data_IF_471830259897
#
_entry.id   IF_471830259897
#
_cell.length_a   1.000
_cell.length_b   1.000
_cell.length_c   1.000
_cell.angle_alpha   90.00
_cell.angle_beta   90.00
_cell.angle_gamma   90.00
#
_symmetry.space_group_name_H-M   'P 1'
#
loop_
_entity.id
_entity.type
_entity.pdbx_description
1 polymer ?
#
# COMPACT_ATOMS: atom_id res chain seq x y z
N UNK A 1 -3.75 -47.57 -9.78
CA UNK A 1 -3.99 -46.88 -7.89
C UNK A 1 -2.76 -46.56 -7.87
N UNK A 2 -1.56 -47.64 -8.19
CA UNK A 2 -0.50 -47.15 -7.80
C UNK A 2 0.09 -46.01 -8.37
N UNK A 3 -0.45 -45.17 -9.62
CA UNK A 3 0.24 -43.73 -10.33
C UNK A 3 -0.44 -42.71 -9.60
N UNK A 4 -1.37 -42.94 -8.85
CA UNK A 4 -2.51 -42.30 -8.56
C UNK A 4 -1.77 -41.52 -6.93
N UNK A 5 -1.66 -42.59 -5.84
CA UNK A 5 -0.50 -42.68 -4.49
C UNK A 5 0.52 -42.51 -4.95
N UNK A 6 1.33 -42.45 -6.01
CA UNK A 6 3.07 -41.84 -6.56
C UNK A 6 2.54 -40.33 -6.29
N UNK A 7 1.62 -40.06 -7.41
CA UNK A 7 0.95 -38.51 -7.92
C UNK A 7 0.99 -37.90 -6.35
N UNK A 8 -0.24 -38.57 -5.53
CA UNK A 8 -0.37 -37.63 -4.35
C UNK A 8 1.12 -37.26 -3.16
N UNK A 9 1.46 -38.09 -3.56
CA UNK A 9 2.93 -38.41 -2.26
C UNK A 9 3.58 -37.38 -2.60
N UNK A 10 3.64 -37.19 -4.11
CA UNK A 10 5.13 -35.88 -4.38
C UNK A 10 4.29 -34.47 -4.47
N UNK A 11 2.99 -34.55 -4.18
CA UNK A 11 2.16 -33.48 -4.60
C UNK A 11 2.15 -32.70 -3.11
N UNK A 12 1.84 -33.96 -2.03
CA UNK A 12 1.39 -33.84 -0.61
C UNK A 12 3.13 -33.26 -0.32
N UNK A 13 4.03 -34.15 -0.15
CA UNK A 13 5.55 -34.12 -0.26
C UNK A 13 5.97 -32.39 -0.41
N UNK A 14 5.57 -32.01 -2.12
CA UNK A 14 6.10 -30.86 -2.42
C UNK A 14 5.46 -29.82 -1.54
N UNK A 15 4.19 -29.89 -1.28
CA UNK A 15 3.10 -28.41 -0.47
C UNK A 15 4.02 -28.51 1.03
N UNK A 16 4.50 -29.39 1.72
CA UNK A 16 5.21 -30.06 2.52
C UNK A 16 6.24 -29.23 3.06
N UNK A 17 7.33 -29.48 2.09
CA UNK A 17 8.53 -28.91 1.56
C UNK A 17 8.86 -27.22 1.60
N UNK A 18 7.53 -27.01 0.71
CA UNK A 18 7.35 -25.16 0.70
C UNK A 18 6.44 -24.77 1.97
N UNK A 19 6.08 -24.84 2.42
CA UNK A 19 5.37 -24.65 3.68
C UNK A 19 6.49 -24.96 5.03
N UNK A 20 7.26 -26.06 5.26
CA UNK A 20 8.50 -25.82 6.37
C UNK A 20 8.84 -24.72 6.79
N UNK A 21 9.48 -23.14 5.75
CA UNK A 21 10.01 -22.36 6.52
C UNK A 21 9.31 -21.65 7.24
N UNK A 22 7.70 -21.60 6.77
CA UNK A 22 6.42 -20.82 7.38
C UNK A 22 6.32 -21.26 8.56
N UNK A 23 6.37 -22.64 8.99
CA UNK A 23 5.34 -23.27 10.20
C UNK A 23 7.00 -23.40 11.31
N UNK A 24 7.73 -23.42 11.17
CA UNK A 24 8.90 -22.69 11.72
C UNK A 24 9.01 -21.64 12.70
N UNK A 25 8.46 -20.40 11.55
CA UNK A 25 8.50 -19.02 12.28
C UNK A 25 7.14 -19.14 12.88
N UNK A 26 6.00 -20.33 12.79
CA UNK A 26 4.78 -20.05 13.39
C UNK A 26 5.34 -20.84 15.07
N UNK A 27 6.30 -21.99 15.39
CA UNK A 27 6.76 -22.45 16.43
C UNK A 27 7.38 -21.62 17.59
N UNK A 28 7.93 -20.77 16.76
CA UNK A 28 8.94 -19.83 17.79
C UNK A 28 8.07 -18.97 18.36
N UNK A 29 6.96 -18.44 18.46
CA UNK A 29 6.13 -17.82 18.56
C UNK A 29 4.62 -17.72 19.47
N UNK A 30 5.43 -18.47 20.36
CA UNK A 30 4.15 -18.56 21.88
C UNK A 30 2.96 -19.87 22.01
N UNK A 31 4.02 -20.44 23.34
CA UNK A 31 2.98 -21.02 24.26
C UNK A 31 4.01 -20.84 25.25
N UNK A 32 3.25 -20.90 26.49
CA UNK A 32 1.83 -21.20 27.51
C UNK A 32 1.84 -20.20 28.43
N UNK A 33 0.62 -20.15 28.44
CA UNK A 33 -0.13 -20.24 30.16
C UNK A 33 -1.35 -19.66 30.35
N UNK A 34 -2.38 -20.81 31.08
CA UNK A 34 -3.34 -20.24 31.53
C UNK A 34 -4.57 -20.50 31.10
N UNK A 35 -5.46 -21.57 31.84
CA UNK A 35 -6.72 -22.03 32.10
C UNK A 35 -7.84 -21.56 32.02
N UNK A 36 -8.76 -22.52 31.10
CA UNK A 36 -10.22 -22.26 31.60
C UNK A 36 -10.72 -22.63 33.24
N UNK A 37 -12.02 -22.45 32.90
CA UNK A 37 -13.07 -22.67 32.20
C UNK A 37 -14.60 -22.05 32.49
N UNK A 38 -15.80 -21.85 31.68
CA UNK A 38 -16.77 -21.61 32.51
C UNK A 38 -17.77 -20.77 31.33
N UNK A 39 -19.10 -21.29 30.40
CA UNK A 39 -19.71 -20.85 30.19
C UNK A 39 -20.73 -20.79 30.76
N UNK A 40 -22.01 -19.78 31.07
CA UNK A 40 -23.00 -19.88 31.25
C UNK A 40 -23.65 -18.53 30.56
N UNK A 41 -24.81 -18.48 29.91
CA UNK A 41 -26.06 -17.50 29.84
C UNK A 41 -25.93 -15.91 29.19
N UNK A 42 -26.64 -15.50 28.35
CA UNK A 42 -28.33 -15.33 27.89
C UNK A 42 -27.33 -13.67 28.34
N UNK A 43 -27.73 -12.86 26.83
CA UNK A 43 -28.62 -12.56 26.62
C UNK A 43 -28.71 -11.74 24.79
N UNK A 44 -29.78 -12.61 24.33
CA UNK A 44 -29.97 -12.20 22.97
C UNK A 44 -31.16 -10.80 22.99
N UNK A 45 -30.32 -9.73 23.32
CA UNK A 45 -30.92 -8.60 23.11
C UNK A 45 -30.89 -8.15 21.73
N UNK A 46 -31.77 -8.08 20.99
CA UNK A 46 -32.13 -7.30 19.54
C UNK A 46 -31.91 -5.51 19.84
N UNK A 47 -31.21 -5.31 18.81
CA UNK A 47 -31.79 -3.91 18.41
C UNK A 47 -30.58 -3.12 19.18
N UNK A 48 -30.05 -2.19 17.73
CA UNK A 48 -28.61 -1.47 18.09
C UNK A 48 -28.38 -0.74 16.71
N UNK A 49 -29.04 -0.74 15.42
CA UNK A 49 -28.42 -0.14 14.37
C UNK A 49 -27.70 1.03 14.96
N UNK A 50 -26.06 1.39 14.36
CA UNK A 50 -25.19 2.16 14.72
C UNK A 50 -25.42 3.81 13.93
N UNK A 51 -26.14 4.31 15.38
CA UNK A 51 -26.48 5.88 15.16
C UNK A 51 -25.41 6.13 15.12
N UNK A 52 -25.13 7.09 13.95
CA UNK A 52 -24.11 7.82 13.20
C UNK A 52 -24.53 9.35 13.99
N UNK A 53 -23.44 10.01 14.21
CA UNK A 53 -23.23 11.43 14.71
C UNK A 53 -24.75 11.95 14.56
N UNK A 54 -25.70 12.46 15.04
CA UNK A 54 -26.60 13.29 14.92
C UNK A 54 -26.25 14.52 15.55
N UNK A 55 -26.25 15.81 14.46
CA UNK A 55 -26.27 16.73 15.03
C UNK A 55 -27.29 17.76 15.68
N UNK A 56 -27.41 17.70 16.23
CA UNK A 56 -28.44 18.30 17.28
C UNK A 56 -28.11 19.81 17.96
N UNK A 57 -28.49 20.85 17.81
CA UNK A 57 -28.25 22.15 18.42
C UNK A 57 -26.98 22.50 18.50
N UNK A 58 -26.41 22.33 17.09
CA UNK A 58 -24.63 22.99 17.04
C UNK A 58 -24.08 22.50 17.96
N UNK A 59 -24.34 21.26 18.90
CA UNK A 59 -23.05 20.19 19.80
C UNK A 59 -23.45 18.87 18.66
N UNK A 60 -22.40 18.40 18.38
CA UNK A 60 -22.19 17.00 18.36
C UNK A 60 -22.06 15.82 19.16
N UNK A 61 -23.25 15.03 19.52
CA UNK A 61 -22.76 13.49 20.67
C UNK A 61 -21.42 13.18 20.27
N UNK A 62 -21.08 12.66 21.03
CA UNK A 62 -20.04 11.88 21.10
C UNK A 62 -20.10 10.57 19.75
N UNK A 63 -19.18 10.99 18.98
CA UNK A 63 -19.21 9.12 18.05
C UNK A 63 -18.29 8.14 19.12
N UNK A 64 -18.66 6.95 19.53
CA UNK A 64 -18.02 5.74 19.89
C UNK A 64 -16.15 6.29 19.00
N UNK A 65 -15.25 5.97 19.77
CA UNK A 65 -13.94 5.81 19.38
C UNK A 65 -13.52 5.00 17.73
N UNK A 66 -14.03 4.20 17.87
CA UNK A 66 -14.40 3.33 16.28
C UNK A 66 -15.12 4.23 15.16
N UNK A 67 -15.46 5.05 15.48
CA UNK A 67 -16.01 5.99 14.70
C UNK A 67 -15.81 7.68 14.47
N UNK A 68 -14.55 7.97 14.70
CA UNK A 68 -14.11 9.09 14.74
C UNK A 68 -13.20 9.38 13.10
N UNK A 69 -13.19 8.12 12.01
CA UNK A 69 -12.75 8.33 10.93
C UNK A 69 -14.46 8.65 10.61
N UNK A 70 -15.26 7.87 10.48
CA UNK A 70 -16.69 8.50 9.86
C UNK A 70 -17.30 10.10 10.30
N UNK A 71 -17.08 10.44 11.32
CA UNK A 71 -16.81 12.03 11.71
C UNK A 71 -16.47 12.39 11.05
N UNK A 72 -15.39 12.15 10.72
CA UNK A 72 -14.05 13.01 10.06
C UNK A 72 -14.40 13.24 8.48
N UNK A 73 -15.27 11.86 7.80
CA UNK A 73 -15.60 11.97 6.37
C UNK A 73 -16.91 12.97 6.51
N UNK A 74 -17.52 13.10 7.47
CA UNK A 74 -18.97 13.41 7.44
C UNK A 74 -18.73 14.93 7.46
N UNK A 75 -17.82 15.55 8.18
CA UNK A 75 -17.25 16.85 8.71
C UNK A 75 -16.87 17.33 7.26
N UNK A 76 -15.96 16.81 6.50
CA UNK A 76 -15.54 16.91 5.09
C UNK A 76 -16.84 17.70 4.29
N UNK A 77 -17.26 16.16 3.93
CA UNK A 77 -18.98 16.66 3.33
C UNK A 77 -20.03 17.76 3.42
N UNK A 78 -19.96 17.84 4.76
CA UNK A 78 -20.68 19.14 5.18
C UNK A 78 -19.69 20.42 5.41
N UNK A 79 -18.64 20.72 5.01
CA UNK A 79 -17.65 21.82 4.78
C UNK A 79 -17.85 21.47 3.15
N UNK A 80 -17.64 20.54 1.92
CA UNK A 80 -17.87 21.14 0.35
C UNK A 80 -19.52 20.76 0.17
N UNK A 81 -20.74 20.99 1.17
CA UNK A 81 -21.93 21.29 0.99
C UNK A 81 -22.28 22.58 1.24
N UNK A 82 -20.92 23.06 2.08
CA UNK A 82 -20.88 24.85 2.05
C UNK A 82 -22.27 24.93 3.74
N UNK A 83 -22.33 23.86 4.21
CA UNK A 83 -22.97 24.07 6.01
C UNK A 83 -21.94 24.70 6.82
N UNK A 84 -20.33 24.46 6.70
CA UNK A 84 -20.10 25.12 7.95
C UNK A 84 -18.64 25.76 7.24
N UNK A 85 -18.60 27.30 8.22
CA UNK A 85 -17.63 28.23 7.52
C UNK A 85 -16.49 27.86 7.61
N UNK A 86 -15.29 28.51 7.44
CA UNK A 86 -14.10 27.82 7.42
C UNK A 86 -13.38 27.70 8.98
N UNK A 87 -13.84 28.91 9.68
CA UNK A 87 -13.38 28.65 11.23
C UNK A 87 -14.18 27.98 12.00
N UNK A 88 -15.66 27.38 11.95
CA UNK A 88 -16.24 26.28 12.47
C UNK A 88 -15.83 25.06 11.89
N UNK A 89 -15.40 24.97 10.74
CA UNK A 89 -14.65 23.50 10.38
C UNK A 89 -13.35 22.98 10.77
N UNK A 90 -12.46 24.18 10.97
CA UNK A 90 -11.17 24.19 11.60
C UNK A 90 -11.30 23.69 12.98
N UNK A 91 -12.23 24.45 13.75
CA UNK A 91 -12.59 24.41 15.13
C UNK A 91 -12.83 22.84 15.36
N UNK A 92 -14.14 22.07 14.70
CA UNK A 92 -14.16 21.37 14.59
C UNK A 92 -13.42 20.13 14.13
N UNK A 93 -12.37 20.40 13.19
CA UNK A 93 -11.85 18.98 13.10
C UNK A 93 -10.20 18.90 13.98
N UNK A 94 -10.15 20.20 14.45
CA UNK A 94 -9.05 20.00 15.79
C UNK A 94 -9.86 19.20 16.87
N UNK A 95 -10.87 19.32 17.31
CA UNK A 95 -11.72 19.01 18.21
C UNK A 95 -11.57 16.94 18.02
N UNK A 96 -12.34 16.73 16.59
CA UNK A 96 -12.05 15.44 16.37
C UNK A 96 -10.55 14.57 16.53
N UNK A 97 -9.83 15.42 16.15
CA UNK A 97 -8.26 15.29 15.38
C UNK A 97 -7.45 15.20 17.10
N UNK A 98 -7.83 15.93 18.10
CA UNK A 98 -7.51 15.32 19.73
C UNK A 98 -8.42 14.38 20.05
N UNK A 99 -9.06 13.81 19.94
CA UNK A 99 -10.20 12.81 20.35
C UNK A 99 -9.33 11.47 19.96
N UNK A 100 -8.85 11.31 18.34
CA UNK A 100 -8.21 10.48 17.51
C UNK A 100 -6.76 9.93 18.71
N UNK A 101 -6.30 11.42 19.25
CA UNK A 101 -4.75 11.23 19.38
C UNK A 101 -5.01 10.38 20.64
N UNK A 102 -5.96 11.02 21.74
CA UNK A 102 -6.34 10.38 22.86
C UNK A 102 -6.82 8.76 22.62
N UNK A 103 -7.37 7.99 21.90
CA UNK A 103 -8.13 7.46 21.30
C UNK A 103 -6.77 6.47 21.56
N UNK A 104 -6.23 6.64 20.30
CA UNK A 104 -4.70 6.14 20.15
C UNK A 104 -3.69 6.00 21.37
N UNK A 105 -3.46 7.08 22.24
CA UNK A 105 -2.72 7.24 23.22
C UNK A 105 -3.53 5.86 23.81
N UNK A 106 -4.91 5.93 24.78
CA UNK A 106 -5.36 4.88 25.31
C UNK A 106 -5.31 3.42 24.65
N UNK A 107 -5.43 3.19 23.65
CA UNK A 107 -5.48 1.92 22.86
C UNK A 107 -3.73 1.36 22.64
N UNK A 108 -2.68 2.72 22.82
CA UNK A 108 -1.69 1.88 22.59
C UNK A 108 -0.83 1.71 24.08
N UNK A 109 -0.64 0.17 24.28
CA UNK A 109 0.40 0.21 25.48
C UNK A 109 1.82 0.84 25.23
N UNK A 110 1.92 1.12 26.49
CA UNK A 110 3.32 1.83 26.65
C UNK A 110 4.10 0.62 26.31
N UNK A 111 4.92 0.57 25.37
CA UNK A 111 6.33 0.19 24.40
C UNK A 111 7.40 0.69 25.36
N UNK A 112 7.54 0.40 26.17
CA UNK A 112 9.28 1.23 26.89
C UNK A 112 10.45 1.01 25.71
N UNK A 113 10.15 0.25 25.31
CA UNK A 113 11.45 -0.47 24.36
C UNK A 113 11.42 0.74 22.70
N UNK A 114 10.62 1.37 22.77
CA UNK A 114 9.58 1.92 22.08
C UNK A 114 9.86 3.66 22.18
N UNK A 115 9.40 3.97 22.92
CA UNK A 115 9.48 5.30 23.95
C UNK A 115 10.55 5.60 24.46
N UNK A 116 11.29 4.66 25.14
CA UNK A 116 12.72 4.85 25.85
C UNK A 116 13.61 4.84 24.79
N UNK A 117 13.47 5.31 23.52
CA UNK A 117 14.76 4.70 22.44
C UNK A 117 15.38 5.94 22.67
N UNK A 118 16.60 6.79 23.64
CA UNK A 118 16.95 7.69 23.74
C UNK A 118 17.69 8.50 22.94
N UNK A 119 17.87 9.69 22.64
CA UNK A 119 18.68 10.70 21.86
C UNK A 119 20.32 9.53 22.20
N UNK A 120 20.62 9.04 22.70
CA UNK A 120 21.67 7.97 23.14
C UNK A 120 21.64 6.58 22.12
N UNK A 121 20.48 6.11 21.67
CA UNK A 121 20.15 5.02 20.78
C UNK A 121 20.57 5.40 19.36
N UNK A 122 20.30 6.79 18.81
CA UNK A 122 20.78 7.70 17.65
C UNK A 122 22.41 7.75 17.86
N UNK A 123 22.80 8.05 19.20
CA UNK A 123 24.66 8.28 18.98
C UNK A 123 25.21 6.65 19.16
N UNK A 124 24.66 5.45 19.67
CA UNK A 124 24.76 4.57 19.43
C UNK A 124 24.71 3.40 18.06
N UNK A 125 24.07 3.96 17.40
CA UNK A 125 24.44 3.57 15.92
C UNK A 125 25.35 2.74 15.35
N UNK A 126 26.37 1.79 15.67
CA UNK A 126 27.57 1.96 14.95
C UNK A 126 27.58 2.85 13.68
N UNK A 127 28.66 3.42 13.13
CA UNK A 127 28.59 3.90 11.51
C UNK A 127 28.22 2.61 10.31
N UNK A 128 28.41 2.02 11.06
CA UNK A 128 28.22 0.83 9.83
C UNK A 128 27.04 0.17 9.76
N UNK A 129 25.98 0.65 10.57
CA UNK A 129 24.66 0.59 10.75
C UNK A 129 23.93 1.26 9.64
N UNK A 130 24.07 2.80 9.53
CA UNK A 130 23.52 3.77 8.53
C UNK A 130 24.40 3.43 7.13
N UNK A 131 25.49 3.06 7.08
CA UNK A 131 25.87 2.79 5.82
C UNK A 131 25.50 1.26 5.32
N UNK A 132 24.65 0.23 6.10
CA UNK A 132 24.55 -0.74 5.53
C UNK A 132 23.16 -0.62 5.16
N UNK A 133 22.12 0.25 5.85
CA UNK A 133 20.75 0.66 5.41
C UNK A 133 20.88 1.35 4.17
N UNK A 134 22.37 2.65 4.13
CA UNK A 134 22.64 3.54 3.16
C UNK A 134 22.69 2.24 1.36
N UNK A 135 23.74 0.92 1.58
CA UNK A 135 23.94 0.09 0.86
C UNK A 135 22.53 -0.62 0.14
N UNK A 136 21.98 -1.31 1.40
CA UNK A 136 20.36 -1.71 0.84
C UNK A 136 19.80 -0.49 -0.13
N UNK A 137 19.22 0.51 0.43
CA UNK A 137 18.78 1.31 -0.69
C UNK A 137 19.25 1.60 -1.85
N UNK A 138 20.46 2.10 -1.93
CA UNK A 138 21.36 1.64 -3.30
C UNK A 138 21.20 0.25 -4.14
N UNK A 139 21.33 -0.51 -3.39
CA UNK A 139 20.80 -1.95 -3.90
C UNK A 139 19.24 -1.83 -4.50
N UNK A 140 18.61 -1.37 -3.89
CA UNK A 140 17.18 -1.28 -4.17
C UNK A 140 16.83 -0.27 -5.23
N UNK A 141 17.13 0.72 -5.37
CA UNK A 141 17.21 1.61 -6.06
C UNK A 141 17.63 1.09 -7.65
N UNK A 142 18.89 0.34 -7.64
CA UNK A 142 19.62 -0.43 -8.79
C UNK A 142 18.29 -1.40 -9.49
N UNK A 143 18.10 -2.14 -8.36
CA UNK A 143 16.80 -2.89 -9.24
C UNK A 143 15.49 -2.60 -9.40
N UNK A 144 15.20 -1.56 -8.83
CA UNK A 144 13.88 -0.69 -9.55
C UNK A 144 14.45 0.21 -11.02
N UNK A 145 15.61 0.24 -10.64
CA UNK A 145 15.75 0.90 -12.41
C UNK A 145 15.58 -0.51 -13.26
N UNK A 146 16.69 -1.47 -12.93
CA UNK A 146 16.87 -2.48 -13.96
C UNK A 146 15.50 -2.94 -14.23
N UNK A 147 14.36 -3.51 -13.30
CA UNK A 147 13.38 -3.46 -13.70
C UNK A 147 12.27 -2.71 -14.41
N UNK A 148 12.71 -1.51 -14.16
CA UNK A 148 11.79 -0.21 -15.26
C UNK A 148 12.24 -0.18 -16.72
N UNK A 149 13.67 -0.75 -17.19
CA UNK A 149 13.53 -0.66 -18.45
C UNK A 149 14.56 0.81 -19.08
N UNK A 150 14.45 0.81 -20.04
CA UNK A 150 14.77 2.21 -20.52
C UNK A 150 13.81 2.96 -20.97
N UNK A 151 13.78 4.03 -20.61
CA UNK A 151 12.95 5.33 -20.99
C UNK A 151 12.72 5.63 -21.91
N UNK A 152 11.91 5.80 -23.16
CA UNK A 152 11.79 6.11 -24.18
C UNK A 152 11.43 7.13 -24.38
N UNK A 153 11.87 8.11 -25.36
CA UNK A 153 11.82 9.62 -25.06
C UNK A 153 10.73 9.74 -26.75
N UNK A 154 9.61 10.56 -26.75
CA UNK A 154 9.11 11.04 -28.14
C UNK A 154 9.84 11.93 -28.50
N UNK A 155 10.56 12.65 -30.02
CA UNK A 155 10.68 13.66 -30.11
C UNK A 155 9.63 14.89 -30.45
N UNK A 156 8.61 14.52 -30.26
CA UNK A 156 7.23 15.29 -30.19
C UNK A 156 6.90 16.25 -28.92
N UNK A 157 6.59 14.95 -28.16
CA UNK A 157 6.24 15.05 -26.59
C UNK A 157 7.05 15.05 -25.53
N UNK A 158 8.11 14.29 -25.60
CA UNK A 158 9.12 14.33 -24.42
C UNK A 158 9.11 12.51 -24.01
N UNK A 159 10.08 13.10 -23.10
CA UNK A 159 9.87 11.12 -22.17
C UNK A 159 8.73 10.74 -21.97
N UNK A 160 8.40 9.25 -22.21
CA UNK A 160 7.78 8.37 -21.93
C UNK A 160 8.13 7.37 -21.28
N UNK A 161 7.38 7.61 -19.91
CA UNK A 161 8.18 6.85 -18.61
C UNK A 161 7.28 5.09 -18.59
N UNK A 162 6.72 4.88 -19.38
CA UNK A 162 5.72 3.73 -20.04
C UNK A 162 6.82 2.86 -20.73
N UNK A 163 7.41 1.93 -19.72
CA UNK A 163 8.47 0.86 -20.69
C UNK A 163 8.11 0.04 -21.42
N UNK A 164 9.15 -0.03 -22.79
CA UNK A 164 8.37 -1.22 -23.41
C UNK A 164 6.99 -0.44 -24.12
N UNK A 165 7.23 1.18 -24.62
CA UNK A 165 6.05 1.46 -25.57
C UNK A 165 6.86 1.72 -27.02
N UNK A 166 5.40 1.27 -27.53
CA UNK A 166 5.63 1.19 -29.37
C UNK A 166 5.77 2.07 -30.03
N UNK A 167 4.57 3.45 -29.02
CA UNK A 167 3.94 4.68 -29.86
C UNK A 167 3.59 5.30 -28.79
N UNK A 168 3.67 6.50 -28.78
CA UNK A 168 3.49 7.57 -27.93
C UNK A 168 1.79 7.94 -27.27
N UNK A 169 1.83 7.47 -25.98
CA UNK A 169 0.67 7.69 -25.50
C UNK A 169 -0.33 9.26 -25.77
N UNK A 170 0.65 10.15 -25.93
CA UNK A 170 0.22 11.20 -26.22
C UNK A 170 -0.33 12.08 -27.95
N UNK A 171 0.94 11.37 -28.50
CA UNK A 171 0.52 11.77 -29.88
C UNK A 171 0.47 10.90 -31.09
N UNK A 172 0.34 9.39 -30.51
CA UNK A 172 0.33 7.95 -31.43
C UNK A 172 1.86 7.79 -32.18
N UNK A 173 2.91 8.84 -32.46
CA UNK A 173 4.03 8.25 -33.14
C UNK A 173 4.71 7.21 -32.75
N UNK A 174 5.27 6.49 -33.13
CA UNK A 174 6.11 5.60 -33.26
C UNK A 174 7.24 5.80 -32.63
N UNK A 175 7.40 4.88 -31.31
CA UNK A 175 8.84 4.41 -30.66
C UNK A 175 9.60 3.30 -31.00
N UNK A 176 10.86 4.08 -31.78
CA UNK A 176 12.26 2.55 -31.77
C UNK A 176 11.55 1.33 -32.31
N UNK A 177 10.62 1.54 -33.28
CA UNK A 177 10.79 0.70 -34.54
C UNK A 177 9.00 0.67 -34.95
N UNK A 178 9.00 -0.52 -36.25
CA UNK A 178 7.69 -0.59 -37.54
C UNK A 178 7.03 -1.09 -36.05
N UNK A 179 5.78 -0.42 -36.27
CA UNK A 179 4.48 -1.60 -34.85
C UNK A 179 4.20 -2.38 -35.60
N UNK A 180 4.38 -3.07 -37.18
CA UNK A 180 3.54 -4.54 -37.57
C UNK A 180 4.78 -5.43 -37.80
N UNK A 181 5.79 -5.00 -38.20
CA UNK A 181 7.34 -6.42 -38.04
C UNK A 181 8.19 -5.92 -37.01
N UNK A 182 8.18 -5.49 -36.37
CA UNK A 182 8.85 -5.15 -34.84
C UNK A 182 10.46 -4.97 -35.40
N UNK A 183 10.83 -4.12 -36.78
CA UNK A 183 11.91 -3.89 -37.51
C UNK A 183 12.37 -3.06 -36.87
N UNK A 184 13.85 -1.85 -36.52
CA UNK A 184 13.86 -0.74 -36.28
C UNK A 184 13.93 -0.05 -37.20
N UNK A 185 13.95 1.35 -36.95
CA UNK A 185 13.77 1.81 -38.19
C UNK A 185 14.92 2.79 -38.02
N UNK A 186 15.63 2.79 -39.00
CA UNK A 186 16.96 3.47 -39.59
C UNK A 186 17.33 4.78 -39.52
N UNK A 187 16.38 5.23 -39.80
CA UNK A 187 16.01 7.08 -40.05
C UNK A 187 14.99 7.63 -38.82
N UNK A 188 14.71 8.27 -38.12
CA UNK A 188 13.69 8.58 -36.94
C UNK A 188 12.34 9.20 -37.94
N UNK A 189 12.79 9.97 -38.90
CA UNK A 189 12.23 10.58 -39.44
C UNK A 189 11.39 9.89 -41.02
N UNK A 190 11.53 8.66 -41.22
CA UNK A 190 10.71 7.60 -42.06
C UNK A 190 9.81 7.34 -41.98
N UNK A 191 8.51 7.69 -43.25
CA UNK A 191 7.12 7.92 -43.18
C UNK A 191 6.78 6.03 -43.60
N UNK A 192 7.81 5.11 -43.86
CA UNK A 192 7.25 4.29 -44.28
C UNK A 192 8.66 3.18 -43.45
N UNK A 193 8.41 1.70 -43.44
CA UNK A 193 9.04 0.39 -42.48
C UNK A 193 9.65 0.61 -44.10
N UNK A 194 11.22 0.43 -43.94
CA UNK A 194 11.85 -0.42 -44.94
C UNK A 194 11.61 -1.63 -44.91
N UNK A 195 11.56 -2.21 -44.16
CA UNK A 195 11.88 -3.61 -44.43
C UNK A 195 10.02 -4.09 -44.76
N UNK A 196 8.68 -3.92 -44.08
CA UNK A 196 7.90 -4.28 -44.65
C UNK A 196 6.57 -3.21 -45.19
N UNK A 197 7.63 -1.88 -45.68
CA UNK A 197 6.29 -0.83 -46.28
C UNK A 197 5.07 -0.21 -45.46
N UNK A 198 5.26 -1.04 -43.96
CA UNK A 198 4.03 -0.31 -43.37
C UNK A 198 4.37 1.11 -43.48
N UNK A 199 3.17 2.10 -42.92
CA UNK A 199 3.32 3.37 -42.95
C UNK A 199 3.65 3.60 -41.55
N UNK A 200 4.60 4.59 -41.31
CA UNK A 200 4.85 5.06 -39.71
C UNK A 200 4.32 6.07 -39.50
N UNK A 201 3.67 6.91 -38.25
CA UNK A 201 3.01 7.67 -37.88
C UNK A 201 3.72 8.79 -37.34
N UNK A 202 4.29 9.64 -37.91
CA UNK A 202 5.13 10.65 -37.56
C UNK A 202 4.76 11.82 -36.52
#
# INVERSE_FOLDING_TARGET
MTSLIVGLVLIVGGIAFAAAPLLRRRSDGSDPSGAAPGGANAARGHEGEPRAATLVDGTVEPAPDGALGMALDELELDRAMGKLSPADYLALRAGLERRAQDALARSRLPDPQIDAVPAAVAAALPDEAPRALAAIAEQAERLVHALRGPVVACATCGPRPEPGARFCSTCGSSLGGCPRCGHTIAQPDARFCDRCGTTLSG
#
